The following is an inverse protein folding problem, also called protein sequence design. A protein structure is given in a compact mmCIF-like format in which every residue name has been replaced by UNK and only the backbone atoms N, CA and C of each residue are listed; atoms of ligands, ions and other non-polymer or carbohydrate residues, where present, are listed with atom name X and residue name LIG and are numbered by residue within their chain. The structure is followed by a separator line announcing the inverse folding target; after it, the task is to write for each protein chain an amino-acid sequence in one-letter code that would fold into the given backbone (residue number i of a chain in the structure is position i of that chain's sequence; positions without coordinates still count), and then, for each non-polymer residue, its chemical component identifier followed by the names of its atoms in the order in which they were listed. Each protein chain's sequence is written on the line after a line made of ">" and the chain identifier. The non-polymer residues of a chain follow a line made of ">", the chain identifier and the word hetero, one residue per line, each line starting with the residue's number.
data_IF_387501572140
#
_entry.id   IF_387501572140
#
_cell.length_a   1.000
_cell.length_b   1.000
_cell.length_c   1.000
_cell.angle_alpha   90.00
_cell.angle_beta   90.00
_cell.angle_gamma   90.00
#
_symmetry.space_group_name_H-M   'P 1'
#
loop_
_entity.id
_entity.type
_entity.pdbx_description
1 polymer ?
#
# COMPACT_ATOMS: atom_id res chain seq x y z
N UNK A 1 4.51 10.07 4.44
CA UNK A 1 5.05 10.29 2.96
C UNK A 1 3.53 10.41 2.33
N UNK A 2 2.55 10.62 3.00
CA UNK A 2 1.15 10.82 2.66
C UNK A 2 0.97 12.06 1.11
N UNK A 3 1.64 13.16 2.06
CA UNK A 3 2.34 14.40 1.60
C UNK A 3 3.03 14.22 0.50
N UNK A 4 3.77 13.03 -0.22
CA UNK A 4 4.59 12.75 -1.37
C UNK A 4 3.53 11.89 -2.34
N UNK A 5 2.33 11.47 -1.83
CA UNK A 5 1.71 10.29 -3.08
C UNK A 5 1.41 11.01 -4.28
N UNK A 6 1.03 12.15 -4.54
CA UNK A 6 0.90 13.27 -5.71
C UNK A 6 -1.19 12.73 -5.82
N UNK A 7 -1.65 13.27 -6.58
CA UNK A 7 -2.77 12.87 -7.07
C UNK A 7 -3.58 11.64 -7.14
N UNK A 8 -2.73 11.10 -8.05
CA UNK A 8 -2.50 9.60 -8.47
C UNK A 8 -2.25 8.23 -7.07
N UNK A 9 -1.53 8.95 -6.47
CA UNK A 9 -1.10 7.35 -4.96
C UNK A 9 -2.34 7.88 -3.78
N UNK A 10 -3.19 9.62 -3.75
CA UNK A 10 -4.14 9.79 -3.16
C UNK A 10 -5.28 8.65 -4.10
N UNK A 11 -5.88 8.66 -4.69
CA UNK A 11 -6.90 8.29 -5.46
C UNK A 11 -7.09 6.55 -5.44
N UNK A 12 -5.38 6.42 -5.24
CA UNK A 12 -4.81 4.59 -4.95
C UNK A 12 -5.28 4.07 -3.70
N UNK A 13 -4.99 4.83 -2.77
CA UNK A 13 -5.05 4.50 -1.36
C UNK A 13 -6.76 4.57 -0.58
N UNK A 14 -7.39 5.51 -1.36
CA UNK A 14 -8.95 5.91 -1.65
C UNK A 14 -9.52 4.66 -1.86
N UNK A 15 -9.66 4.15 -3.48
CA UNK A 15 -9.54 2.87 -3.57
C UNK A 15 -9.67 1.17 -2.25
N UNK A 16 -8.24 1.63 -2.54
CA UNK A 16 -7.83 0.52 -1.46
C UNK A 16 -8.90 0.28 -0.34
N UNK A 17 -8.90 1.93 0.54
CA UNK A 17 -9.85 1.71 1.70
C UNK A 17 -11.10 1.27 1.42
N UNK A 18 -11.75 1.90 0.16
CA UNK A 18 -13.00 1.39 -0.20
C UNK A 18 -13.37 0.05 -0.67
N UNK A 19 -12.44 -0.55 -1.47
CA UNK A 19 -12.07 -2.04 -1.40
C UNK A 19 -11.91 -3.09 -0.12
N UNK A 20 -11.29 -2.74 0.94
CA UNK A 20 -11.22 -3.05 2.08
C UNK A 20 -12.86 -2.82 2.97
N UNK A 21 -12.88 -2.22 2.76
CA UNK A 21 -14.19 -1.74 3.89
C UNK A 21 -15.66 -1.85 2.88
N UNK A 22 -15.68 -2.80 1.81
CA UNK A 22 -16.46 -2.81 1.09
C UNK A 22 -16.66 -4.69 1.47
N UNK A 23 -15.48 -5.43 1.43
CA UNK A 23 -15.08 -6.51 1.78
C UNK A 23 -15.60 -7.15 3.38
N UNK A 24 -14.91 -5.46 4.12
CA UNK A 24 -15.33 -5.85 6.01
C UNK A 24 -16.67 -5.98 5.87
N UNK A 25 -17.89 -5.70 5.02
CA UNK A 25 -19.14 -5.65 5.23
C UNK A 25 -19.69 -7.03 5.08
N UNK A 26 -18.85 -8.30 4.29
CA UNK A 26 -18.90 -9.62 4.36
C UNK A 26 -18.37 -9.86 4.94
N UNK A 27 -17.07 -9.91 5.54
CA UNK A 27 -16.22 -10.66 6.46
C UNK A 27 -15.03 -10.17 6.63
N UNK A 28 -15.32 -9.69 8.30
CA UNK A 28 -14.48 -9.21 8.82
C UNK A 28 -12.79 -9.76 9.05
N UNK A 29 -12.89 -11.07 9.09
CA UNK A 29 -11.85 -11.75 8.73
C UNK A 29 -11.33 -11.77 7.57
N UNK A 30 -11.44 -12.01 6.51
CA UNK A 30 -11.33 -11.95 5.32
C UNK A 30 -10.56 -10.58 4.59
N UNK A 31 -11.46 -9.06 5.23
CA UNK A 31 -10.98 -7.72 5.29
C UNK A 31 -9.29 -7.46 5.72
N UNK A 32 -9.69 -8.19 7.29
CA UNK A 32 -8.13 -8.22 7.82
C UNK A 32 -6.77 -8.92 7.11
N UNK A 33 -7.20 -10.07 6.42
CA UNK A 33 -6.26 -10.43 6.10
C UNK A 33 -5.53 -10.01 4.60
N UNK A 34 -6.77 -9.16 3.86
CA UNK A 34 -6.03 -8.74 3.25
C UNK A 34 -5.36 -7.07 3.37
N UNK A 35 -6.10 -6.73 4.00
CA UNK A 35 -5.13 -5.42 4.66
C UNK A 35 -3.90 -5.77 5.12
N UNK A 36 -3.42 -6.86 5.91
CA UNK A 36 -2.04 -7.19 5.83
C UNK A 36 -1.20 -7.42 4.79
N UNK A 37 -1.81 -8.35 3.90
CA UNK A 37 -1.24 -8.83 2.27
C UNK A 37 -0.45 -6.84 1.65
N UNK A 38 -1.84 -6.03 1.79
CA UNK A 38 -1.39 -4.78 1.23
C UNK A 38 -0.38 -4.14 2.11
N UNK A 39 -0.38 -4.19 3.28
CA UNK A 39 0.67 -4.02 4.22
C UNK A 39 2.27 -4.31 3.96
N UNK A 40 2.29 -5.67 3.59
CA UNK A 40 3.08 -6.39 3.50
C UNK A 40 3.84 -6.17 2.14
N UNK A 41 2.99 -5.81 1.08
CA UNK A 41 3.53 -5.33 -0.43
C UNK A 41 3.91 -3.90 -0.09
N UNK A 42 3.25 -3.03 0.49
CA UNK A 42 4.12 -2.27 0.56
C UNK A 42 4.88 -1.84 1.04
N UNK A 43 5.45 -2.37 2.32
CA UNK A 43 6.81 -2.94 2.79
C UNK A 43 7.70 -3.09 1.89
N UNK A 44 7.36 -4.82 0.98
CA UNK A 44 8.54 -5.14 0.36
C UNK A 44 8.94 -4.21 -0.75
N UNK A 45 7.79 -3.47 -1.47
CA UNK A 45 7.88 -2.29 -2.92
C UNK A 45 8.60 -1.47 -2.41
N UNK A 46 8.51 -0.21 -1.21
CA UNK A 46 9.32 0.71 -0.27
C UNK A 46 11.21 -0.24 -0.17
N UNK A 47 10.84 -1.61 0.34
CA UNK A 47 12.39 -2.50 0.55
C UNK A 47 13.23 -2.07 -0.86
N UNK A 48 12.70 -2.45 -2.07
CA UNK A 48 12.95 -2.94 -3.23
C UNK A 48 13.21 -1.61 -4.00
N UNK A 49 12.34 -0.60 -3.94
CA UNK A 49 12.62 0.81 -4.67
C UNK A 49 14.00 1.35 -4.00
N UNK A 50 14.09 1.58 -2.76
CA UNK A 50 14.92 1.98 -1.56
C UNK A 50 16.21 1.02 -1.98
N UNK A 51 16.34 0.20 -1.99
CA UNK A 51 17.80 -0.72 -2.28
C UNK A 51 17.80 -0.42 -3.81
N UNK A 52 17.15 -0.53 -4.75
CA UNK A 52 17.63 -0.09 -6.21
C UNK A 52 17.84 1.51 -6.18
N UNK A 53 17.54 2.17 -5.41
CA UNK A 53 17.74 3.80 -5.36
C UNK A 53 19.53 4.19 -4.87
N UNK A 54 19.36 3.14 -3.91
CA UNK A 54 20.79 3.25 -3.18
C UNK A 54 21.90 2.44 -4.21
N UNK A 55 21.28 1.54 -4.58
CA UNK A 55 22.22 0.79 -5.81
C UNK A 55 22.85 1.93 -7.10
N UNK A 56 22.09 3.04 -7.42
CA UNK A 56 22.69 4.24 -7.94
C UNK A 56 22.76 5.14 -7.72
N UNK A 57 22.87 4.94 -5.86
CA UNK A 57 24.09 5.99 -5.35
C UNK A 57 23.17 7.21 -5.19
N UNK A 58 21.61 7.06 -5.38
CA UNK A 58 20.80 8.12 -4.73
C UNK A 58 20.05 7.39 -3.44
N UNK A 59 20.64 7.91 -2.54
CA UNK A 59 20.40 7.49 -1.23
C UNK A 59 20.84 8.87 -0.23
#
# INVERSE_FOLDING_TARGET
>A
MLDKLGPLGIAGLIIVLVGIALIALESLMIAAGMALVLVGLAVTVKALVSGMLGAFGMM
#
